data_IF_869862438014
#
_entry.id   IF_869862438014
#
_cell.length_a   1.000
_cell.length_b   1.000
_cell.length_c   1.000
_cell.angle_alpha   90.00
_cell.angle_beta   90.00
_cell.angle_gamma   90.00
#
_symmetry.space_group_name_H-M   'P 1'
#
loop_
_entity.id
_entity.type
_entity.pdbx_description
1 polymer ?
2 polymer ?
3 water ?
#
# COMPACT_ATOMS: atom_id res chain seq x y z
N UNK A 1 -14.70 11.40 13.76
CA UNK A 1 -14.30 12.20 12.55
C UNK A 1 -13.91 11.36 11.30
N UNK A 2 -13.93 10.03 11.43
CA UNK A 2 -14.18 9.14 10.31
C UNK A 2 -15.53 8.45 10.58
N UNK A 3 -16.44 9.15 11.26
CA UNK A 3 -17.78 8.67 11.56
C UNK A 3 -18.81 9.59 10.95
N UNK A 4 -19.83 8.99 10.30
CA UNK A 4 -21.05 9.70 9.88
C UNK A 4 -22.22 9.30 10.78
N UNK A 5 -22.94 10.31 11.26
CA UNK A 5 -24.18 10.11 11.98
C UNK A 5 -25.33 10.74 11.19
N UNK A 6 -26.51 10.15 11.28
CA UNK A 6 -27.71 10.68 10.64
C UNK A 6 -28.97 10.56 11.52
N UNK A 7 -29.95 11.41 11.23
CA UNK A 7 -31.23 11.49 11.92
C UNK A 7 -32.27 10.54 11.32
N UNK A 8 -33.22 10.12 12.14
CA UNK A 8 -34.40 9.39 11.67
C UNK A 8 -35.45 10.31 11.04
N UNK A 9 -35.54 10.32 9.71
CA UNK A 9 -36.09 11.47 9.00
C UNK A 9 -36.54 11.17 7.59
N UNK A 10 -37.83 10.94 7.41
CA UNK A 10 -38.32 9.66 6.92
C UNK A 10 -37.75 8.53 7.76
N UNK A 11 -37.89 7.32 7.26
CA UNK A 11 -38.48 6.24 8.01
C UNK A 11 -39.92 6.55 8.42
N UNK A 12 -40.85 5.75 7.89
CA UNK A 12 -42.09 5.41 8.56
C UNK A 12 -41.89 4.69 9.89
N UNK A 13 -41.25 5.40 10.81
CA UNK A 13 -41.52 5.28 12.20
C UNK A 13 -42.58 6.34 12.50
N UNK A 14 -43.43 6.09 13.50
CA UNK A 14 -44.31 7.15 13.99
C UNK A 14 -43.57 8.43 14.37
N UNK A 15 -44.29 9.55 14.41
CA UNK A 15 -43.69 10.87 14.71
C UNK A 15 -42.99 10.89 16.06
N UNK A 16 -43.60 10.25 17.05
CA UNK A 16 -43.03 10.16 18.38
C UNK A 16 -41.75 9.32 18.45
N UNK A 17 -41.61 8.35 17.54
CA UNK A 17 -40.39 7.51 17.48
C UNK A 17 -39.27 8.31 16.83
N UNK A 18 -39.58 9.04 15.75
CA UNK A 18 -38.61 9.94 15.13
C UNK A 18 -38.08 10.95 16.15
N UNK A 19 -38.99 11.53 16.95
CA UNK A 19 -38.62 12.50 17.97
C UNK A 19 -37.69 11.89 19.00
N UNK A 20 -38.07 10.73 19.55
CA UNK A 20 -37.23 10.08 20.56
C UNK A 20 -35.84 9.84 19.99
N UNK A 21 -35.79 9.28 18.78
CA UNK A 21 -34.53 9.00 18.12
C UNK A 21 -33.71 10.25 17.86
N UNK A 22 -34.37 11.29 17.33
CA UNK A 22 -33.66 12.50 16.92
C UNK A 22 -33.24 13.36 18.10
N UNK A 23 -33.95 13.26 19.22
CA UNK A 23 -33.51 13.89 20.46
C UNK A 23 -32.25 13.16 20.91
N UNK A 24 -32.24 11.83 20.81
CA UNK A 24 -31.05 11.08 21.20
C UNK A 24 -29.87 11.42 20.30
N UNK A 25 -30.11 11.49 18.99
CA UNK A 25 -29.04 11.86 18.05
C UNK A 25 -28.48 13.28 18.33
N UNK A 26 -29.39 14.22 18.60
CA UNK A 26 -29.01 15.60 18.89
C UNK A 26 -28.20 15.69 20.17
N UNK A 27 -28.55 14.85 21.14
CA UNK A 27 -27.84 14.80 22.42
C UNK A 27 -26.46 14.16 22.29
N UNK A 28 -26.31 13.20 21.37
CA UNK A 28 -24.99 12.62 21.07
C UNK A 28 -24.10 13.71 20.47
N UNK A 29 -24.63 14.51 19.55
CA UNK A 29 -23.86 15.63 19.01
C UNK A 29 -23.42 16.62 20.12
N UNK A 30 -24.37 17.09 20.93
CA UNK A 30 -24.06 18.01 22.05
C UNK A 30 -23.08 17.45 23.09
N UNK A 31 -23.25 16.19 23.49
CA UNK A 31 -22.41 15.60 24.53
C UNK A 31 -21.20 14.85 24.00
N UNK A 32 -20.96 14.92 22.69
CA UNK A 32 -19.77 14.31 22.09
C UNK A 32 -18.49 14.96 22.59
N UNK A 33 -17.44 14.15 22.63
CA UNK A 33 -16.25 14.45 23.40
C UNK A 33 -15.09 14.99 22.55
N UNK A 34 -15.38 15.76 21.51
CA UNK A 34 -14.35 16.46 20.70
C UNK A 34 -13.55 15.54 19.77
N UNK A 35 -12.89 14.55 20.37
CA UNK A 35 -12.16 13.51 19.63
C UNK A 35 -13.07 12.49 18.94
N UNK A 36 -14.31 12.36 19.41
CA UNK A 36 -15.34 11.59 18.72
C UNK A 36 -16.56 12.50 18.57
N UNK A 37 -16.43 13.52 17.72
CA UNK A 37 -17.56 14.37 17.36
C UNK A 37 -17.89 14.10 15.90
N UNK A 38 -18.93 13.28 15.64
CA UNK A 38 -19.17 12.85 14.26
C UNK A 38 -19.71 13.95 13.36
N UNK A 39 -19.59 13.70 12.05
CA UNK A 39 -20.11 14.58 11.01
C UNK A 39 -21.51 14.10 10.67
N UNK A 40 -22.40 15.03 10.34
CA UNK A 40 -23.80 14.73 10.04
C UNK A 40 -23.98 14.51 8.55
N UNK A 41 -24.86 13.57 8.19
CA UNK A 41 -25.16 13.19 6.82
C UNK A 41 -26.63 13.48 6.52
N UNK A 42 -26.90 14.23 5.45
CA UNK A 42 -28.26 14.70 5.13
C UNK A 42 -28.97 13.99 3.94
N UNK A 43 -28.26 13.20 3.13
CA UNK A 43 -28.93 12.39 2.08
C UNK A 43 -29.13 10.91 2.51
N UNK A 44 -28.99 10.66 3.81
CA UNK A 44 -29.50 9.44 4.41
C UNK A 44 -30.72 9.77 5.23
N UNK A 45 -31.86 9.19 4.86
CA UNK A 45 -33.12 9.37 5.61
C UNK A 45 -33.23 8.39 6.77
N UNK A 46 -32.30 7.45 6.86
CA UNK A 46 -32.29 6.44 7.90
C UNK A 46 -31.24 6.77 8.95
N UNK A 47 -31.61 6.58 10.22
CA UNK A 47 -30.69 6.80 11.32
C UNK A 47 -29.61 5.71 11.41
N UNK A 48 -28.35 6.13 11.44
CA UNK A 48 -27.23 5.26 11.82
C UNK A 48 -26.00 6.06 12.22
N UNK A 49 -25.07 5.36 12.85
CA UNK A 49 -23.71 5.85 13.06
C UNK A 49 -22.78 4.86 12.37
N UNK A 50 -21.91 5.36 11.50
CA UNK A 50 -21.03 4.45 10.81
C UNK A 50 -19.62 4.93 10.52
N UNK A 51 -18.68 4.00 10.66
CA UNK A 51 -17.27 4.28 10.40
C UNK A 51 -17.05 4.40 8.88
N UNK A 52 -16.46 5.51 8.45
CA UNK A 52 -16.26 5.80 7.02
C UNK A 52 -14.85 5.48 6.52
N UNK A 53 -14.01 4.93 7.39
CA UNK A 53 -12.71 4.44 6.97
C UNK A 53 -12.85 3.48 5.79
N UNK A 54 -11.80 3.45 4.98
CA UNK A 54 -11.71 2.51 3.87
C UNK A 54 -11.65 1.08 4.43
N UNK A 55 -12.27 0.10 3.75
CA UNK A 55 -12.12 -1.30 4.15
C UNK A 55 -10.78 -1.87 3.72
N UNK A 56 -10.45 -3.07 4.16
CA UNK A 56 -9.22 -3.70 3.74
C UNK A 56 -9.22 -3.81 2.21
N UNK A 57 -8.18 -3.25 1.62
CA UNK A 57 -7.89 -3.49 0.22
C UNK A 57 -6.42 -3.40 -0.14
N UNK A 58 -6.08 -4.09 -1.22
CA UNK A 58 -4.75 -4.13 -1.80
C UNK A 58 -4.85 -3.68 -3.25
N UNK A 59 -3.90 -2.87 -3.69
CA UNK A 59 -3.85 -2.40 -5.08
C UNK A 59 -2.68 -3.03 -5.87
N UNK A 60 -1.73 -3.64 -5.17
CA UNK A 60 -0.55 -4.26 -5.79
C UNK A 60 -0.86 -5.72 -6.10
N UNK A 61 -0.61 -6.15 -7.36
CA UNK A 61 -0.93 -7.52 -7.78
C UNK A 61 -0.11 -8.58 -7.07
N UNK A 62 1.17 -8.30 -6.78
CA UNK A 62 2.00 -9.28 -6.07
C UNK A 62 1.40 -9.58 -4.68
N UNK A 63 1.10 -8.51 -3.95
CA UNK A 63 0.44 -8.57 -2.63
C UNK A 63 -0.93 -9.26 -2.66
N UNK A 64 -1.70 -9.02 -3.71
CA UNK A 64 -3.00 -9.67 -3.89
C UNK A 64 -2.82 -11.19 -4.04
N UNK A 65 -1.92 -11.60 -4.93
CA UNK A 65 -1.63 -13.02 -5.15
C UNK A 65 -1.08 -13.70 -3.90
N UNK A 66 -0.14 -13.06 -3.22
CA UNK A 66 0.39 -13.60 -1.96
C UNK A 66 -0.69 -13.72 -0.87
N UNK A 67 -1.61 -12.76 -0.83
CA UNK A 67 -2.66 -12.76 0.16
C UNK A 67 -3.63 -13.91 -0.08
N UNK A 68 -4.07 -14.06 -1.32
CA UNK A 68 -5.00 -15.11 -1.65
C UNK A 68 -4.36 -16.51 -1.54
N UNK A 69 -3.03 -16.60 -1.63
CA UNK A 69 -2.30 -17.88 -1.41
C UNK A 69 -1.79 -18.07 0.03
N UNK A 70 -2.00 -17.06 0.88
CA UNK A 70 -1.36 -16.98 2.21
C UNK A 70 0.12 -17.38 2.12
N UNK A 71 0.82 -16.82 1.13
CA UNK A 71 2.19 -17.21 0.81
C UNK A 71 3.05 -15.97 0.87
N UNK A 72 3.71 -15.75 2.01
CA UNK A 72 4.53 -14.56 2.21
C UNK A 72 6.01 -14.90 2.24
N UNK A 73 6.28 -16.11 1.78
CA UNK A 73 7.60 -16.72 1.78
C UNK A 73 8.47 -16.27 0.61
N UNK A 74 9.77 -16.13 0.84
CA UNK A 74 10.73 -15.92 -0.21
C UNK A 74 10.88 -14.51 -0.71
N UNK A 75 10.40 -13.52 0.05
CA UNK A 75 10.43 -12.13 -0.41
C UNK A 75 11.83 -11.54 -0.32
N UNK A 76 12.70 -12.30 0.34
CA UNK A 76 14.09 -11.92 0.58
C UNK A 76 15.03 -12.57 -0.47
N UNK A 77 14.53 -13.59 -1.18
CA UNK A 77 15.18 -14.20 -2.34
C UNK A 77 15.86 -13.22 -3.28
N UNK A 78 16.90 -13.70 -3.96
CA UNK A 78 17.45 -12.99 -5.12
C UNK A 78 16.50 -13.17 -6.29
N UNK A 79 15.91 -14.36 -6.38
CA UNK A 79 14.83 -14.63 -7.33
C UNK A 79 13.78 -13.50 -7.30
N UNK A 80 13.19 -13.25 -6.12
CA UNK A 80 12.10 -12.28 -5.96
C UNK A 80 12.59 -10.85 -6.11
N UNK A 81 13.75 -10.57 -5.53
CA UNK A 81 14.32 -9.24 -5.61
C UNK A 81 14.70 -8.84 -7.05
N UNK A 82 15.07 -9.83 -7.87
CA UNK A 82 15.34 -9.60 -9.30
C UNK A 82 14.03 -9.41 -10.05
N UNK A 83 13.04 -10.28 -9.81
CA UNK A 83 11.66 -10.08 -10.28
C UNK A 83 11.16 -8.64 -10.08
N UNK A 84 11.29 -8.14 -8.85
CA UNK A 84 10.80 -6.81 -8.50
C UNK A 84 11.62 -5.69 -9.09
N UNK A 85 12.94 -5.77 -8.91
CA UNK A 85 13.80 -4.63 -9.17
C UNK A 85 14.40 -4.60 -10.58
N UNK A 86 14.43 -5.76 -11.25
CA UNK A 86 14.98 -5.85 -12.61
C UNK A 86 13.91 -6.05 -13.71
N UNK A 87 12.85 -6.78 -13.40
CA UNK A 87 11.79 -7.04 -14.37
C UNK A 87 10.59 -6.11 -14.20
N UNK A 88 10.02 -6.06 -13.00
CA UNK A 88 8.77 -5.33 -12.78
C UNK A 88 8.91 -3.83 -12.99
N UNK A 89 10.10 -3.30 -12.77
CA UNK A 89 10.36 -1.90 -13.09
C UNK A 89 10.19 -1.61 -14.58
N UNK A 90 10.60 -2.54 -15.43
CA UNK A 90 10.47 -2.37 -16.90
C UNK A 90 9.01 -2.25 -17.38
N UNK A 91 8.08 -2.87 -16.66
CA UNK A 91 6.67 -2.83 -17.03
C UNK A 91 6.02 -1.45 -16.93
N UNK A 92 6.68 -0.51 -16.25
CA UNK A 92 6.14 0.85 -16.19
C UNK A 92 6.62 1.75 -17.34
N UNK A 93 7.44 1.25 -18.26
CA UNK A 93 7.79 2.01 -19.48
C UNK A 93 6.58 2.07 -20.42
N UNK A 94 6.35 3.23 -21.04
CA UNK A 94 5.29 3.35 -22.06
C UNK A 94 5.50 2.37 -23.24
N UNK A 95 6.75 2.17 -23.63
CA UNK A 95 7.13 1.21 -24.69
C UNK A 95 8.31 0.42 -24.17
N UNK A 96 8.28 -0.91 -24.36
CA UNK A 96 9.33 -1.77 -23.83
C UNK A 96 10.66 -1.73 -24.63
N UNK A 97 11.81 -1.52 -23.94
CA UNK A 97 13.15 -1.50 -24.55
C UNK A 97 13.67 -2.93 -24.78
N UNK A 98 13.49 -3.44 -26.00
CA UNK A 98 13.45 -4.89 -26.23
C UNK A 98 14.77 -5.63 -26.00
N UNK A 99 15.88 -4.96 -26.27
CA UNK A 99 17.19 -5.58 -26.14
C UNK A 99 17.49 -5.89 -24.66
N UNK A 100 17.20 -4.96 -23.77
CA UNK A 100 17.35 -5.20 -22.32
C UNK A 100 16.42 -6.28 -21.78
N UNK A 101 15.13 -6.18 -22.12
CA UNK A 101 14.16 -7.22 -21.78
C UNK A 101 14.71 -8.59 -22.11
N UNK A 102 15.37 -8.70 -23.27
CA UNK A 102 15.80 -9.99 -23.80
C UNK A 102 16.82 -10.68 -22.91
N UNK A 103 17.81 -9.93 -22.45
CA UNK A 103 18.84 -10.52 -21.59
C UNK A 103 18.33 -10.76 -20.18
N UNK A 104 17.61 -9.78 -19.63
CA UNK A 104 17.08 -9.88 -18.26
C UNK A 104 16.12 -11.06 -18.14
N UNK A 105 15.31 -11.32 -19.17
CA UNK A 105 14.40 -12.48 -19.15
C UNK A 105 15.17 -13.80 -19.35
N UNK A 106 16.06 -13.82 -20.34
CA UNK A 106 17.07 -14.88 -20.50
C UNK A 106 17.72 -15.28 -19.15
N UNK A 107 18.31 -14.28 -18.49
CA UNK A 107 18.91 -14.42 -17.16
C UNK A 107 17.94 -15.02 -16.14
N UNK A 108 16.72 -14.47 -16.09
CA UNK A 108 15.64 -14.98 -15.23
C UNK A 108 15.43 -16.48 -15.38
N UNK A 109 15.35 -16.97 -16.60
CA UNK A 109 15.15 -18.41 -16.85
C UNK A 109 16.46 -19.19 -16.86
N UNK A 110 17.59 -18.49 -16.75
CA UNK A 110 18.86 -19.15 -16.55
C UNK A 110 19.03 -19.46 -15.06
N UNK A 111 19.06 -18.40 -14.26
CA UNK A 111 19.44 -18.49 -12.84
C UNK A 111 18.27 -18.90 -11.93
N UNK A 112 17.11 -18.31 -12.17
CA UNK A 112 16.04 -18.28 -11.17
C UNK A 112 14.87 -19.18 -11.50
N UNK A 113 14.47 -19.22 -12.76
CA UNK A 113 13.41 -20.12 -13.21
C UNK A 113 14.07 -21.21 -14.06
N UNK A 114 13.72 -22.45 -13.79
CA UNK A 114 14.18 -23.57 -14.59
C UNK A 114 13.02 -24.52 -14.78
N UNK A 115 11.99 -24.33 -13.98
CA UNK A 115 11.24 -25.43 -13.39
C UNK A 115 9.81 -25.47 -13.91
N UNK A 116 8.97 -24.60 -13.38
CA UNK A 116 7.55 -24.92 -13.28
C UNK A 116 7.40 -26.33 -12.73
N UNK A 117 8.11 -26.60 -11.64
CA UNK A 117 7.87 -27.78 -10.83
C UNK A 117 6.40 -27.88 -10.44
N UNK A 118 6.19 -28.32 -9.22
CA UNK A 118 5.52 -27.51 -8.22
C UNK A 118 5.88 -28.07 -6.86
N UNK A 119 4.90 -28.13 -5.96
CA UNK A 119 3.97 -27.01 -5.74
C UNK A 119 4.57 -25.65 -6.02
N UNK A 120 3.90 -24.88 -6.88
CA UNK A 120 4.41 -23.57 -7.28
C UNK A 120 4.14 -22.56 -6.18
N UNK A 121 5.20 -21.86 -5.78
CA UNK A 121 5.13 -20.84 -4.77
C UNK A 121 4.67 -19.52 -5.39
N UNK A 122 4.21 -18.58 -4.57
CA UNK A 122 3.83 -17.25 -5.04
C UNK A 122 5.02 -16.55 -5.69
N UNK A 123 6.22 -16.73 -5.12
CA UNK A 123 7.46 -16.19 -5.66
C UNK A 123 7.73 -16.71 -7.09
N UNK A 124 7.60 -18.02 -7.28
CA UNK A 124 7.73 -18.61 -8.60
C UNK A 124 6.72 -18.01 -9.57
N UNK A 125 5.47 -17.92 -9.12
CA UNK A 125 4.40 -17.47 -9.99
C UNK A 125 4.60 -15.99 -10.37
N UNK A 126 5.05 -15.18 -9.42
CA UNK A 126 5.28 -13.75 -9.68
C UNK A 126 6.43 -13.55 -10.67
N UNK A 127 7.50 -14.33 -10.52
CA UNK A 127 8.60 -14.35 -11.51
C UNK A 127 8.08 -14.76 -12.90
N UNK A 128 7.40 -15.91 -12.98
CA UNK A 128 6.86 -16.36 -14.27
C UNK A 128 5.98 -15.28 -14.93
N UNK A 129 5.10 -14.68 -14.13
CA UNK A 129 4.18 -13.66 -14.64
C UNK A 129 4.93 -12.51 -15.30
N UNK A 130 5.93 -11.99 -14.61
CA UNK A 130 6.69 -10.84 -15.10
C UNK A 130 7.47 -11.18 -16.39
N UNK A 131 8.05 -12.38 -16.44
CA UNK A 131 8.80 -12.82 -17.61
C UNK A 131 7.86 -13.04 -18.79
N UNK A 132 6.71 -13.65 -18.52
CA UNK A 132 5.74 -13.90 -19.57
C UNK A 132 5.29 -12.60 -20.22
N UNK A 133 4.99 -11.61 -19.40
CA UNK A 133 4.52 -10.30 -19.90
C UNK A 133 5.56 -9.62 -20.78
N UNK A 134 6.84 -9.86 -20.47
CA UNK A 134 7.95 -9.24 -21.16
C UNK A 134 8.47 -10.05 -22.38
N UNK A 135 8.35 -11.37 -22.32
CA UNK A 135 9.01 -12.23 -23.29
C UNK A 135 8.42 -13.65 -23.30
N UNK A 136 7.18 -13.76 -23.75
CA UNK A 136 6.45 -15.03 -23.74
C UNK A 136 6.90 -16.05 -24.79
N UNK A 137 7.60 -15.59 -25.82
CA UNK A 137 8.16 -16.49 -26.81
C UNK A 137 9.35 -17.24 -26.18
N UNK A 138 10.15 -16.54 -25.38
CA UNK A 138 11.18 -17.20 -24.61
C UNK A 138 10.56 -18.25 -23.68
N UNK A 139 9.37 -17.96 -23.15
CA UNK A 139 8.66 -18.90 -22.28
C UNK A 139 8.16 -20.10 -23.09
N UNK A 140 7.50 -19.84 -24.22
CA UNK A 140 7.01 -20.91 -25.11
C UNK A 140 8.11 -21.92 -25.45
N UNK A 141 9.30 -21.44 -25.78
CA UNK A 141 10.42 -22.32 -26.08
C UNK A 141 10.99 -22.95 -24.82
N UNK A 142 10.84 -22.27 -23.67
CA UNK A 142 11.36 -22.77 -22.39
C UNK A 142 10.47 -23.85 -21.80
N UNK A 143 9.17 -23.61 -21.76
CA UNK A 143 8.18 -24.60 -21.30
C UNK A 143 7.03 -24.67 -22.28
N UNK A 144 7.12 -25.56 -23.28
CA UNK A 144 6.04 -25.65 -24.29
C UNK A 144 4.74 -26.29 -23.76
N UNK A 145 4.84 -27.12 -22.72
CA UNK A 145 3.66 -27.66 -22.02
C UNK A 145 3.63 -27.12 -20.57
N UNK A 146 2.74 -26.18 -20.30
CA UNK A 146 2.71 -25.51 -18.98
C UNK A 146 1.83 -26.26 -17.99
N UNK A 147 2.19 -26.25 -16.69
CA UNK A 147 1.23 -26.69 -15.67
C UNK A 147 -0.16 -26.15 -16.00
N UNK A 148 -1.18 -26.97 -15.83
CA UNK A 148 -2.51 -26.62 -16.35
C UNK A 148 -3.12 -25.40 -15.66
N UNK A 149 -2.82 -25.21 -14.39
CA UNK A 149 -3.26 -24.01 -13.66
C UNK A 149 -2.70 -22.75 -14.32
N UNK A 150 -1.39 -22.72 -14.52
CA UNK A 150 -0.72 -21.64 -15.22
C UNK A 150 -1.27 -21.48 -16.65
N UNK A 151 -1.50 -22.61 -17.32
CA UNK A 151 -2.07 -22.62 -18.66
C UNK A 151 -3.45 -21.98 -18.71
N UNK A 152 -4.31 -22.29 -17.74
CA UNK A 152 -5.66 -21.72 -17.72
C UNK A 152 -5.62 -20.21 -17.45
N UNK A 153 -4.71 -19.79 -16.58
CA UNK A 153 -4.52 -18.37 -16.27
C UNK A 153 -4.10 -17.59 -17.52
N UNK A 154 -3.10 -18.10 -18.22
CA UNK A 154 -2.56 -17.47 -19.43
C UNK A 154 -3.63 -17.33 -20.50
N UNK A 155 -4.35 -18.42 -20.75
CA UNK A 155 -5.48 -18.43 -21.68
C UNK A 155 -6.49 -17.32 -21.40
N UNK A 156 -6.77 -17.06 -20.12
CA UNK A 156 -7.70 -15.97 -19.75
C UNK A 156 -7.04 -14.59 -19.91
N UNK A 157 -5.83 -14.45 -19.37
CA UNK A 157 -5.12 -13.16 -19.33
C UNK A 157 -4.71 -12.60 -20.71
N UNK A 158 -4.55 -13.47 -21.71
CA UNK A 158 -3.95 -13.07 -22.99
C UNK A 158 -4.87 -12.28 -23.91
N UNK A 159 -6.19 -12.34 -23.69
CA UNK A 159 -7.13 -11.54 -24.49
C UNK A 159 -7.45 -10.23 -23.79
N UNK A 160 -7.55 -9.16 -24.56
CA UNK A 160 -8.03 -7.88 -24.04
C UNK A 160 -9.55 -7.85 -24.23
N UNK B 1 22.89 -1.85 5.38
CA UNK B 1 21.97 -1.09 6.26
C UNK B 1 22.15 0.42 6.14
N UNK B 2 21.11 1.10 5.64
CA UNK B 2 21.18 2.55 5.46
C UNK B 2 21.30 3.27 6.79
N UNK B 3 21.62 4.57 6.75
CA UNK B 3 21.72 5.39 7.96
C UNK B 3 20.42 5.45 8.75
N UNK B 4 19.28 5.50 8.07
CA UNK B 4 17.98 5.59 8.77
C UNK B 4 17.58 4.27 9.42
N UNK B 5 17.80 3.17 8.73
CA UNK B 5 17.52 1.85 9.27
C UNK B 5 18.40 1.57 10.50
N UNK B 6 19.69 1.89 10.38
CA UNK B 6 20.64 1.79 11.48
C UNK B 6 20.19 2.63 12.68
N UNK B 7 19.74 3.85 12.42
CA UNK B 7 19.21 4.69 13.50
C UNK B 7 17.95 4.08 14.14
N UNK B 8 17.05 3.54 13.31
CA UNK B 8 15.77 2.99 13.79
C UNK B 8 16.03 1.84 14.76
N UNK B 9 16.88 0.92 14.35
CA UNK B 9 17.25 -0.21 15.18
C UNK B 9 18.06 0.15 16.45
N UNK B 10 18.49 1.41 16.61
CA UNK B 10 19.15 1.87 17.83
C UNK B 10 18.13 2.27 18.91
N UNK B 11 16.87 2.41 18.51
CA UNK B 11 15.78 2.80 19.40
C UNK B 11 15.04 1.55 19.89
N UNK B 12 14.54 1.52 21.14
CA UNK B 12 13.81 0.30 21.57
C UNK B 12 12.47 0.12 20.91
N UNK B 13 11.92 1.15 20.29
CA UNK B 13 10.65 1.02 19.59
C UNK B 13 10.79 0.01 18.47
N UNK B 14 11.98 -0.09 17.89
CA UNK B 14 12.25 -1.13 16.88
C UNK B 14 12.17 -2.56 17.43
N UNK B 15 12.17 -2.70 18.75
CA UNK B 15 12.17 -3.98 19.46
C UNK B 15 10.78 -4.42 19.93
N UNK B 16 9.79 -3.53 19.80
CA UNK B 16 8.44 -3.86 20.18
C UNK B 16 7.96 -5.02 19.33
N UNK B 17 7.66 -6.19 19.95
CA UNK B 17 7.17 -7.31 19.13
C UNK B 17 5.77 -7.06 18.58
N UNK B 18 5.53 -7.53 17.37
CA UNK B 18 4.21 -7.44 16.75
C UNK B 18 4.06 -8.68 15.86
N UNK B 19 2.93 -9.38 16.02
CA UNK B 19 2.62 -10.55 15.20
C UNK B 19 1.62 -10.11 14.14
N UNK B 20 2.08 -10.01 12.90
CA UNK B 20 1.25 -9.52 11.80
C UNK B 20 0.09 -10.46 11.49
N UNK B 21 -1.11 -9.90 11.30
CA UNK B 21 -2.16 -10.62 10.59
C UNK B 21 -1.74 -10.91 9.14
N UNK B 22 -2.53 -11.70 8.43
CA UNK B 22 -2.27 -11.93 7.03
C UNK B 22 -2.59 -10.67 6.21
N UNK B 23 -3.49 -9.83 6.72
CA UNK B 23 -3.78 -8.54 6.10
C UNK B 23 -2.55 -7.64 6.18
N UNK B 24 -1.98 -7.50 7.38
CA UNK B 24 -0.77 -6.70 7.57
C UNK B 24 0.42 -7.27 6.81
N UNK B 25 0.53 -8.60 6.75
CA UNK B 25 1.58 -9.20 5.96
C UNK B 25 1.45 -8.76 4.49
N UNK B 26 0.22 -8.67 3.98
CA UNK B 26 -0.01 -8.26 2.59
C UNK B 26 0.30 -6.78 2.37
N UNK B 27 -0.01 -5.95 3.35
CA UNK B 27 0.29 -4.52 3.29
C UNK B 27 1.79 -4.28 3.20
N UNK B 28 2.55 -5.06 3.97
CA UNK B 28 4.00 -4.98 3.93
C UNK B 28 4.56 -5.47 2.59
N UNK B 29 4.03 -6.56 2.07
CA UNK B 29 4.41 -7.09 0.75
C UNK B 29 4.11 -6.10 -0.38
N UNK B 30 2.97 -5.43 -0.28
CA UNK B 30 2.54 -4.42 -1.24
C UNK B 30 3.48 -3.20 -1.31
N UNK B 31 3.90 -2.68 -0.16
CA UNK B 31 4.84 -1.57 -0.18
C UNK B 31 6.27 -1.99 -0.56
N UNK B 32 6.65 -3.22 -0.26
CA UNK B 32 7.94 -3.75 -0.73
C UNK B 32 7.98 -3.76 -2.29
N UNK B 33 6.95 -4.32 -2.90
CA UNK B 33 6.77 -4.32 -4.36
C UNK B 33 6.73 -2.90 -4.95
N UNK B 34 6.09 -1.96 -4.30
CA UNK B 34 6.07 -0.57 -4.78
C UNK B 34 7.47 0.06 -4.68
N UNK B 35 8.15 -0.18 -3.56
CA UNK B 35 9.50 0.31 -3.34
C UNK B 35 10.51 -0.24 -4.33
N UNK B 36 10.63 -1.55 -4.39
CA UNK B 36 11.64 -2.18 -5.20
C UNK B 36 11.40 -1.96 -6.70
N UNK B 37 10.15 -1.77 -7.12
CA UNK B 37 9.87 -1.52 -8.54
C UNK B 37 10.09 -0.05 -8.93
N UNK B 38 10.34 0.81 -7.93
CA UNK B 38 10.65 2.21 -8.16
C UNK B 38 9.44 3.09 -8.35
N UNK B 39 8.28 2.68 -7.83
CA UNK B 39 7.05 3.39 -8.11
C UNK B 39 6.45 4.16 -6.93
N UNK B 40 7.26 4.50 -5.93
CA UNK B 40 6.73 5.24 -4.79
C UNK B 40 6.06 6.54 -5.26
N UNK B 41 6.69 7.25 -6.18
CA UNK B 41 6.22 8.58 -6.60
C UNK B 41 4.81 8.57 -7.24
N UNK B 42 4.59 7.68 -8.23
CA UNK B 42 3.19 7.56 -8.67
C UNK B 42 2.16 7.05 -7.63
N UNK B 43 2.63 6.56 -6.47
CA UNK B 43 1.75 5.96 -5.47
C UNK B 43 1.64 6.80 -4.20
N UNK B 44 1.98 8.08 -4.32
CA UNK B 44 1.89 9.03 -3.22
C UNK B 44 0.46 9.32 -2.75
N UNK B 45 -0.49 9.37 -3.69
CA UNK B 45 -1.88 9.61 -3.31
C UNK B 45 -2.49 8.38 -2.61
N UNK B 46 -1.97 7.22 -2.97
CA UNK B 46 -2.31 5.97 -2.32
C UNK B 46 -1.72 5.90 -0.90
N UNK B 47 -0.47 6.35 -0.75
CA UNK B 47 0.18 6.47 0.56
C UNK B 47 -0.56 7.45 1.45
N UNK B 48 -0.86 8.62 0.91
CA UNK B 48 -1.70 9.61 1.59
C UNK B 48 -3.07 9.07 2.06
N UNK B 49 -3.72 8.23 1.25
CA UNK B 49 -5.01 7.66 1.60
C UNK B 49 -4.85 6.63 2.72
N UNK B 50 -3.89 5.70 2.59
CA UNK B 50 -3.61 4.74 3.65
C UNK B 50 -3.41 5.48 4.97
N UNK B 51 -2.59 6.53 4.94
CA UNK B 51 -2.26 7.26 6.17
C UNK B 51 -3.37 8.16 6.68
N UNK B 52 -4.41 8.39 5.88
CA UNK B 52 -5.60 9.08 6.39
C UNK B 52 -6.26 8.28 7.51
N UNK B 53 -6.31 6.95 7.32
CA UNK B 53 -7.07 6.03 8.15
C UNK B 53 -6.20 5.17 9.06
N UNK B 54 -4.88 5.16 8.83
CA UNK B 54 -3.93 4.43 9.64
C UNK B 54 -2.81 5.37 10.08
N UNK B 55 -2.44 5.26 11.36
CA UNK B 55 -1.34 6.01 11.93
C UNK B 55 -0.03 5.63 11.26
N UNK B 56 0.20 4.34 11.03
CA UNK B 56 1.37 3.84 10.30
C UNK B 56 1.00 2.93 9.11
N UNK B 57 1.96 2.68 8.23
CA UNK B 57 1.67 2.08 6.94
C UNK B 57 1.00 0.69 7.07
N UNK B 58 1.52 -0.18 7.94
CA UNK B 58 1.00 -1.55 8.11
C UNK B 58 -0.05 -1.70 9.24
N UNK B 59 -0.83 -0.64 9.49
CA UNK B 59 -1.98 -0.68 10.38
C UNK B 59 -1.57 -1.04 11.82
N UNK B 60 -0.52 -0.38 12.29
CA UNK B 60 0.08 -0.65 13.59
C UNK B 60 0.06 0.63 14.43
N UNK B 61 0.23 0.45 15.73
CA UNK B 61 0.28 1.56 16.68
C UNK B 61 1.71 2.13 16.70
N UNK B 62 2.67 1.32 16.27
CA UNK B 62 4.10 1.66 16.33
C UNK B 62 4.70 1.63 14.92
N UNK B 63 5.70 2.49 14.65
CA UNK B 63 6.35 2.41 13.34
C UNK B 63 7.01 1.09 13.20
N UNK B 64 6.94 0.50 12.00
CA UNK B 64 7.66 -0.70 11.65
C UNK B 64 8.72 -0.39 10.58
N UNK B 65 9.47 -1.41 10.19
CA UNK B 65 10.52 -1.25 9.19
C UNK B 65 9.96 -0.82 7.82
N UNK B 66 8.73 -1.24 7.47
CA UNK B 66 8.08 -0.71 6.28
C UNK B 66 7.99 0.83 6.30
N UNK B 67 7.62 1.40 7.45
CA UNK B 67 7.54 2.85 7.58
C UNK B 67 8.88 3.53 7.30
N UNK B 68 9.96 2.94 7.82
CA UNK B 68 11.31 3.50 7.64
C UNK B 68 11.78 3.38 6.19
N UNK B 69 11.54 2.22 5.57
CA UNK B 69 11.86 1.99 4.16
C UNK B 69 11.15 2.96 3.20
N UNK B 70 9.86 3.19 3.42
CA UNK B 70 9.07 4.12 2.62
C UNK B 70 9.40 5.59 2.92
N UNK B 71 9.63 5.92 4.18
CA UNK B 71 9.97 7.30 4.58
C UNK B 71 11.31 7.72 3.95
N UNK B 72 12.23 6.77 3.85
CA UNK B 72 13.53 7.00 3.23
C UNK B 72 13.43 7.54 1.81
N UNK B 73 12.51 7.00 1.00
CA UNK B 73 12.32 7.54 -0.35
C UNK B 73 11.27 8.64 -0.39
N UNK B 74 10.29 8.61 0.51
CA UNK B 74 9.20 9.58 0.47
C UNK B 74 9.58 10.97 0.94
N UNK B 75 10.48 11.08 1.93
CA UNK B 75 10.84 12.40 2.47
C UNK B 75 11.44 13.30 1.38
N UNK B 76 12.49 12.86 0.68
CA UNK B 76 13.01 13.68 -0.42
C UNK B 76 11.96 14.13 -1.46
N UNK B 77 11.06 13.22 -1.86
CA UNK B 77 10.04 13.54 -2.87
C UNK B 77 9.10 14.64 -2.41
N UNK B 78 8.57 14.47 -1.21
CA UNK B 78 7.60 15.42 -0.66
C UNK B 78 8.29 16.76 -0.37
N UNK B 79 9.51 16.72 0.12
CA UNK B 79 10.26 17.97 0.37
C UNK B 79 10.40 18.78 -0.93
N UNK B 80 10.73 18.10 -2.02
CA UNK B 80 10.88 18.76 -3.32
C UNK B 80 9.53 19.31 -3.84
N UNK B 81 8.47 18.53 -3.70
CA UNK B 81 7.12 18.98 -4.06
C UNK B 81 6.75 20.25 -3.30
N UNK B 82 7.14 20.32 -2.03
CA UNK B 82 6.82 21.47 -1.20
C UNK B 82 7.72 22.67 -1.50
N UNK B 83 9.01 22.44 -1.68
CA UNK B 83 9.97 23.51 -1.93
C UNK B 83 9.66 24.26 -3.23
N UNK B 84 9.07 23.55 -4.20
CA UNK B 84 8.82 24.07 -5.54
C UNK B 84 7.38 24.57 -5.75
N UNK B 85 6.53 24.45 -4.73
CA UNK B 85 5.12 24.79 -4.87
C UNK B 85 4.89 26.30 -4.93
N UNK B 86 3.98 26.73 -5.80
CA UNK B 86 3.58 28.13 -5.88
C UNK B 86 2.34 28.41 -5.00
N UNK B 87 1.87 27.37 -4.31
CA UNK B 87 0.73 27.48 -3.39
C UNK B 87 0.88 26.37 -2.33
N UNK B 88 1.76 26.62 -1.35
CA UNK B 88 2.15 25.58 -0.40
C UNK B 88 1.02 25.14 0.52
N UNK B 89 0.04 26.01 0.73
CA UNK B 89 -1.16 25.65 1.50
C UNK B 89 -1.95 24.51 0.81
N UNK B 90 -2.15 24.61 -0.50
CA UNK B 90 -2.82 23.56 -1.26
C UNK B 90 -2.03 22.24 -1.28
N UNK B 91 -0.71 22.34 -1.46
CA UNK B 91 0.17 21.18 -1.43
C UNK B 91 0.05 20.47 -0.09
N UNK B 92 0.05 21.25 0.99
CA UNK B 92 -0.15 20.75 2.34
C UNK B 92 -1.47 20.01 2.52
N UNK B 93 -2.53 20.52 1.91
CA UNK B 93 -3.85 19.88 1.97
C UNK B 93 -3.86 18.56 1.20
N UNK B 94 -3.34 18.59 -0.03
CA UNK B 94 -3.24 17.44 -0.90
C UNK B 94 -2.49 16.27 -0.26
N UNK B 95 -1.40 16.57 0.47
CA UNK B 95 -0.58 15.53 1.10
C UNK B 95 -0.61 15.61 2.64
N UNK B 96 -1.75 15.96 3.20
CA UNK B 96 -1.88 16.26 4.62
C UNK B 96 -1.45 15.12 5.55
N UNK B 97 -1.79 13.89 5.18
CA UNK B 97 -1.60 12.75 6.08
C UNK B 97 -0.17 12.21 6.00
N UNK B 98 0.44 12.29 4.81
CA UNK B 98 1.84 11.94 4.63
C UNK B 98 2.70 12.90 5.44
N UNK B 99 2.34 14.19 5.43
CA UNK B 99 3.04 15.22 6.20
C UNK B 99 2.94 15.02 7.73
N UNK B 100 1.80 14.55 8.23
CA UNK B 100 1.67 14.17 9.65
C UNK B 100 2.66 13.07 10.02
N UNK B 101 2.69 12.05 9.18
CA UNK B 101 3.55 10.88 9.33
C UNK B 101 5.04 11.25 9.22
N UNK B 102 5.37 12.03 8.19
CA UNK B 102 6.75 12.57 8.02
C UNK B 102 7.24 13.29 9.28
N UNK B 103 6.39 14.16 9.82
CA UNK B 103 6.72 14.95 11.01
C UNK B 103 7.11 14.02 12.16
N UNK B 104 6.29 13.00 12.40
CA UNK B 104 6.59 12.04 13.44
C UNK B 104 7.91 11.35 13.17
N UNK B 105 8.05 10.80 11.95
CA UNK B 105 9.19 9.95 11.57
C UNK B 105 10.51 10.72 11.57
N UNK B 106 10.50 11.96 11.11
CA UNK B 106 11.75 12.75 11.07
C UNK B 106 12.19 13.16 12.49
N UNK B 107 11.23 13.33 13.40
CA UNK B 107 11.54 13.50 14.82
C UNK B 107 12.04 12.21 15.49
N UNK B 108 11.39 11.07 15.22
CA UNK B 108 11.82 9.80 15.81
C UNK B 108 13.25 9.44 15.39
N UNK B 109 13.54 9.60 14.11
CA UNK B 109 14.86 9.28 13.57
C UNK B 109 15.82 10.49 13.60
N UNK B 110 15.43 11.57 14.27
CA UNK B 110 16.33 12.70 14.49
C UNK B 110 17.05 13.07 13.20
N UNK B 111 16.26 13.32 12.15
CA UNK B 111 16.80 13.68 10.84
C UNK B 111 17.39 15.08 10.95
N UNK B 112 18.52 15.30 10.28
CA UNK B 112 19.25 16.58 10.36
C UNK B 112 18.41 17.70 9.80
N UNK B 113 18.69 18.93 10.23
CA UNK B 113 17.89 20.09 9.84
C UNK B 113 17.98 20.41 8.35
N UNK B 114 19.10 20.06 7.73
CA UNK B 114 19.26 20.26 6.28
C UNK B 114 18.41 19.25 5.47
N UNK B 115 18.23 18.05 6.02
CA UNK B 115 17.51 16.99 5.31
C UNK B 115 16.05 16.91 5.67
N UNK B 116 15.65 17.49 6.79
CA UNK B 116 14.26 17.39 7.22
C UNK B 116 13.38 18.37 6.45
N UNK B 117 12.07 18.22 6.64
CA UNK B 117 11.08 19.08 6.01
C UNK B 117 10.60 20.13 7.01
N UNK B 118 10.99 21.38 6.78
CA UNK B 118 10.55 22.48 7.62
C UNK B 118 9.02 22.61 7.58
N UNK B 119 8.40 22.38 8.74
CA UNK B 119 6.98 22.08 8.84
C UNK B 119 6.13 23.30 9.25
N UNK B 120 4.83 23.27 8.91
CA UNK B 120 3.83 24.16 9.51
C UNK B 120 2.53 23.43 9.82
#
# INVERSE_FOLDING_TARGET
MSFLISFDKSKKHPAHLQLANNLKIALALEYASKNLKPEVDNDNAAMELRNTKEPFLLFDANAILRYVMDDFEGQTSDKYQFALASLQNLLYHKELPQQHVEVLTNKAIENYLVELKEPLTTTDLILFANVYALNSSLVHSKFPELPSKVHNAVALAKKH
MSDLVTKFESLIISKYPVSFTKEQSAQAAQWESVLKSGQIQPHLDQLNLVLRDNTFIVSTLYPTSTDVHVFEVALPLIKDLVASSKDVKSTYTTYRHILRWIDYMQNLLEVSSTDKLEINHD
#
